data_IF_852604380213
#
_entry.id   IF_852604380213
#
_cell.length_a   1.000
_cell.length_b   1.000
_cell.length_c   1.000
_cell.angle_alpha   90.00
_cell.angle_beta   90.00
_cell.angle_gamma   90.00
#
_symmetry.space_group_name_H-M   'P 1'
#
loop_
_entity.id
_entity.type
_entity.pdbx_description
1 polymer ?
#
# COMPACT_ATOMS: atom_id res chain seq x y z
N UNK A 1 18.88 44.93 -7.66
CA UNK A 1 18.50 43.88 -8.22
C UNK A 1 18.86 42.41 -7.80
N UNK A 2 18.54 42.35 -6.76
CA UNK A 2 19.18 41.21 -5.42
C UNK A 2 18.45 40.10 -5.35
N UNK A 3 17.55 39.76 -6.30
CA UNK A 3 16.13 38.89 -6.03
C UNK A 3 16.48 37.14 -6.75
N UNK A 4 17.32 37.04 -7.31
CA UNK A 4 16.95 36.17 -8.23
C UNK A 4 17.91 35.09 -7.86
N UNK A 5 18.76 35.34 -6.71
CA UNK A 5 19.92 34.61 -6.09
C UNK A 5 19.54 33.30 -5.67
N UNK A 6 18.01 33.34 -5.07
CA UNK A 6 17.56 32.22 -3.96
C UNK A 6 16.98 31.15 -4.41
N UNK A 7 16.83 30.74 -5.90
CA UNK A 7 16.18 29.61 -6.51
C UNK A 7 17.47 28.38 -7.21
N UNK A 8 18.67 28.59 -6.34
CA UNK A 8 19.53 27.50 -7.04
C UNK A 8 20.08 27.00 -5.71
N UNK A 9 19.68 26.01 -5.22
CA UNK A 9 19.83 25.41 -4.30
C UNK A 9 21.53 25.14 -4.54
N UNK A 10 21.99 24.48 -2.86
CA UNK A 10 23.67 24.25 -2.64
C UNK A 10 23.46 23.29 -3.85
N UNK A 11 24.30 23.43 -5.00
CA UNK A 11 25.15 22.54 -5.47
C UNK A 11 26.34 22.56 -5.19
N UNK A 12 27.15 21.47 -4.94
CA UNK A 12 28.59 20.75 -4.48
C UNK A 12 29.15 20.23 -5.42
N UNK A 13 29.40 20.72 -7.24
CA UNK A 13 30.06 20.01 -7.99
C UNK A 13 28.68 19.84 -9.32
N UNK A 14 28.97 18.56 -9.64
CA UNK A 14 27.85 18.39 -9.92
C UNK A 14 26.90 17.81 -9.33
N UNK A 15 26.88 17.67 -8.12
CA UNK A 15 25.37 16.94 -6.71
C UNK A 15 24.92 18.54 -6.71
N UNK A 16 23.42 17.99 -7.01
CA UNK A 16 22.40 19.10 -6.54
C UNK A 16 21.71 18.95 -5.46
N UNK A 17 21.72 19.41 -4.51
CA UNK A 17 21.07 18.84 -2.92
C UNK A 17 19.53 18.69 -3.12
N UNK A 18 19.11 19.40 -4.02
CA UNK A 18 17.29 19.22 -4.18
C UNK A 18 17.21 17.70 -5.05
N UNK A 19 17.70 17.05 -6.03
CA UNK A 19 17.61 16.33 -6.92
C UNK A 19 17.76 14.97 -5.49
N UNK A 20 19.09 14.60 -4.54
CA UNK A 20 19.51 13.96 -4.04
C UNK A 20 18.02 13.88 -2.46
N UNK A 21 17.50 14.73 -2.15
CA UNK A 21 15.73 14.74 -1.56
C UNK A 21 15.00 14.39 -2.29
N UNK A 22 14.68 14.62 -3.58
CA UNK A 22 13.80 14.09 -4.12
C UNK A 22 13.54 12.38 -4.05
N UNK A 23 14.85 12.04 -4.91
CA UNK A 23 15.56 10.49 -4.48
C UNK A 23 15.16 9.85 -3.29
N UNK A 24 15.74 10.47 -2.26
CA UNK A 24 15.59 10.03 -0.61
C UNK A 24 13.96 9.83 -0.40
N UNK A 25 13.22 10.60 -0.91
CA UNK A 25 11.88 10.49 -0.58
C UNK A 25 10.77 9.64 -1.52
N UNK A 26 11.68 9.35 -2.64
CA UNK A 26 10.49 8.44 -3.42
C UNK A 26 11.01 7.19 -2.85
N UNK A 27 12.25 6.80 -2.59
CA UNK A 27 12.78 5.54 -1.81
C UNK A 27 12.17 5.38 -0.75
N UNK A 28 11.84 6.13 -0.14
CA UNK A 28 11.31 5.79 1.62
C UNK A 28 9.73 5.47 1.08
N UNK A 29 9.21 6.00 0.20
CA UNK A 29 7.89 5.90 -0.72
C UNK A 29 7.56 4.59 -1.15
N UNK A 30 8.37 4.14 -1.99
CA UNK A 30 8.93 3.01 -2.27
C UNK A 30 8.88 1.96 -2.01
N UNK A 31 9.84 2.21 -0.54
CA UNK A 31 9.75 0.97 0.45
C UNK A 31 8.40 0.86 1.35
N UNK A 32 7.86 1.58 1.44
CA UNK A 32 6.22 1.53 1.68
C UNK A 32 5.50 0.80 1.33
N UNK A 33 5.50 1.14 -0.12
CA UNK A 33 4.34 0.56 -0.94
C UNK A 33 4.88 -0.52 -1.40
N UNK A 34 5.79 -1.29 -0.92
CA UNK A 34 6.61 -2.77 -0.86
C UNK A 34 6.32 -3.56 0.12
N UNK A 35 6.06 -2.72 1.38
CA UNK A 35 6.11 -3.55 2.38
C UNK A 35 4.11 -3.51 2.43
N UNK A 36 3.34 -2.41 1.98
CA UNK A 36 2.14 -2.57 1.93
C UNK A 36 2.02 -4.09 1.29
N UNK A 37 2.11 -4.12 -0.29
CA UNK A 37 2.46 -4.84 -1.21
C UNK A 37 2.55 -6.51 -0.71
N UNK A 38 3.33 -6.53 -0.15
CA UNK A 38 3.42 -7.61 0.60
C UNK A 38 2.22 -8.31 1.66
N UNK A 39 2.27 -7.08 2.66
CA UNK A 39 0.96 -7.74 3.60
C UNK A 39 -0.44 -7.72 2.32
N UNK A 40 -1.01 -7.44 1.45
CA UNK A 40 -1.86 -7.81 -0.14
C UNK A 40 -1.69 -8.78 -0.37
N UNK A 41 0.14 -9.29 -0.69
CA UNK A 41 -0.09 -10.87 -1.49
C UNK A 41 -0.19 -11.79 -0.45
N UNK A 42 0.09 -11.66 0.70
CA UNK A 42 -0.49 -12.80 2.14
C UNK A 42 -2.23 -12.68 2.17
N UNK A 43 -2.56 -11.64 1.86
CA UNK A 43 -4.20 -11.57 2.32
C UNK A 43 -4.73 -12.40 1.13
N UNK A 44 -4.35 -11.97 -0.07
CA UNK A 44 -4.68 -12.32 -1.40
C UNK A 44 -4.77 -13.97 -1.30
N UNK A 45 -3.51 -14.51 -0.91
CA UNK A 45 -3.49 -15.83 -0.85
C UNK A 45 -4.43 -16.17 -0.30
N UNK A 46 -4.98 -15.73 1.41
CA UNK A 46 -6.10 -16.71 2.75
C UNK A 46 -7.25 -16.51 1.91
N UNK A 47 -7.90 -15.58 0.71
CA UNK A 47 -8.66 -15.29 -0.03
C UNK A 47 -8.92 -16.30 -0.75
N UNK A 48 -7.97 -16.23 -1.39
CA UNK A 48 -7.80 -17.56 -2.83
C UNK A 48 -7.78 -18.85 -2.27
N UNK A 49 -7.32 -19.47 -0.96
CA UNK A 49 -7.51 -20.08 -0.57
C UNK A 49 -8.81 -20.88 0.12
N UNK A 50 -9.53 -19.69 0.68
CA UNK A 50 -10.69 -19.69 1.11
C UNK A 50 -11.89 -20.18 0.37
N UNK A 51 -11.69 -19.57 -0.97
CA UNK A 51 -12.93 -19.13 -2.01
C UNK A 51 -12.18 -20.63 -3.00
N UNK A 52 -11.45 -21.33 -3.00
CA UNK A 52 -11.09 -22.45 -3.14
C UNK A 52 -11.41 -23.78 -3.14
N UNK A 53 -11.33 -23.68 -1.53
CA UNK A 53 -12.03 -24.72 -0.38
C UNK A 53 -13.51 -24.75 -0.80
N UNK A 54 -14.10 -23.48 -1.11
CA UNK A 54 -15.68 -22.89 -1.43
C UNK A 54 -15.64 -24.02 -2.63
N UNK A 55 -15.03 -24.06 -3.63
CA UNK A 55 -15.18 -24.25 -5.12
C UNK A 55 -15.01 -25.68 -5.33
N UNK A 56 -14.21 -26.30 -4.51
CA UNK A 56 -13.31 -27.83 -4.95
C UNK A 56 -13.30 -28.04 -3.69
N UNK A 57 -13.82 -27.76 -2.54
CA UNK A 57 -13.88 -28.49 -1.60
C UNK A 57 -14.73 -29.85 -1.56
N UNK A 58 -14.47 -31.28 -0.68
CA UNK A 58 -15.17 -32.26 -0.81
C UNK A 58 -16.89 -32.38 -1.11
N UNK A 59 -17.80 -33.21 -1.60
CA UNK A 59 -18.71 -33.13 -1.29
C UNK A 59 -19.55 -33.86 -0.34
N UNK A 60 -20.60 -33.11 -0.07
CA UNK A 60 -21.17 -33.79 1.87
C UNK A 60 -20.59 -32.77 2.79
N UNK A 61 -19.65 -31.57 2.62
CA UNK A 61 -19.58 -30.73 3.39
C UNK A 61 -20.09 -29.76 3.31
N UNK A 62 -21.48 -29.35 2.46
CA UNK A 62 -22.16 -28.03 2.26
C UNK A 62 -21.83 -26.91 3.64
N UNK A 63 -21.89 -27.02 4.69
CA UNK A 63 -22.11 -26.66 5.54
C UNK A 63 -20.71 -25.82 6.03
N UNK A 64 -19.62 -26.39 5.99
CA UNK A 64 -18.28 -25.85 5.71
C UNK A 64 -17.58 -25.39 4.57
N UNK A 65 -17.97 -25.55 3.61
CA UNK A 65 -17.68 -25.16 2.26
C UNK A 65 -18.67 -23.51 2.17
N UNK A 66 -19.91 -23.66 2.52
CA UNK A 66 -20.87 -21.97 3.10
C UNK A 66 -19.91 -21.40 3.53
N UNK A 67 -19.85 -21.82 4.86
CA UNK A 67 -18.87 -21.38 5.86
C UNK A 67 -17.30 -20.57 5.48
N UNK A 68 -16.63 -20.74 4.47
CA UNK A 68 -15.66 -20.62 4.00
C UNK A 68 -15.88 -19.81 2.80
N UNK A 69 -17.19 -19.47 2.16
CA UNK A 69 -17.16 -18.60 1.13
C UNK A 69 -17.85 -17.50 2.02
N UNK A 70 -18.45 -17.72 3.07
CA UNK A 70 -18.76 -16.54 3.68
C UNK A 70 -17.48 -15.43 4.67
N UNK A 71 -16.40 -16.36 5.10
CA UNK A 71 -14.88 -16.20 5.25
C UNK A 71 -14.40 -15.58 4.18
N UNK A 72 -14.50 -15.99 3.29
CA UNK A 72 -13.63 -15.41 1.80
C UNK A 72 -14.52 -13.68 1.67
N UNK A 73 -15.80 -13.50 1.57
CA UNK A 73 -16.07 -12.33 1.64
C UNK A 73 -15.99 -11.05 2.56
N UNK A 74 -15.94 -11.67 3.96
CA UNK A 74 -15.79 -10.63 4.95
C UNK A 74 -14.30 -10.48 4.88
N UNK A 75 -13.39 -11.56 4.89
CA UNK A 75 -11.84 -11.27 4.45
C UNK A 75 -11.87 -10.27 3.22
N UNK A 76 -12.39 -10.10 2.10
CA UNK A 76 -12.56 -9.38 1.18
C UNK A 76 -12.65 -8.29 1.14
N UNK A 77 -13.86 -7.72 2.19
CA UNK A 77 -14.47 -6.70 3.03
C UNK A 77 -13.19 -5.92 3.35
N UNK A 78 -12.69 -6.42 4.21
CA UNK A 78 -11.89 -5.93 5.90
C UNK A 78 -10.43 -6.34 4.54
N UNK A 79 -9.52 -6.15 3.88
CA UNK A 79 -8.84 -6.39 3.12
C UNK A 79 -9.03 -4.88 2.18
N UNK A 80 -10.26 -4.75 1.86
CA UNK A 80 -10.52 -3.35 0.55
C UNK A 80 -10.37 -1.95 1.92
N UNK A 81 -11.03 -2.28 2.73
CA UNK A 81 -11.12 -1.21 4.16
C UNK A 81 -9.59 -0.82 4.79
N UNK A 82 -9.03 -1.73 4.46
CA UNK A 82 -7.81 -2.00 5.58
C UNK A 82 -6.50 -1.52 4.95
N UNK A 83 -6.72 -1.94 3.15
CA UNK A 83 -5.41 -1.23 2.35
C UNK A 83 -5.78 0.01 1.82
N UNK A 84 -7.28 0.96 2.30
CA UNK A 84 -7.25 1.24 1.81
C UNK A 84 -6.84 2.90 2.89
N UNK A 85 -6.84 2.65 4.13
CA UNK A 85 -6.93 3.09 5.24
C UNK A 85 -5.27 3.61 5.34
N UNK A 86 -4.73 2.18 5.31
CA UNK A 86 -3.21 1.84 5.22
C UNK A 86 -2.68 3.14 3.89
N UNK A 87 -3.31 2.52 2.67
CA UNK A 87 -2.71 4.01 1.51
C UNK A 87 -2.60 5.14 2.38
N UNK A 88 -3.55 5.99 2.81
CA UNK A 88 -3.63 6.92 2.74
C UNK A 88 -2.97 7.48 4.65
N UNK A 89 -3.12 6.71 5.40
CA UNK A 89 -2.24 7.03 7.05
C UNK A 89 -0.83 6.13 7.12
N UNK A 90 -0.05 5.34 6.00
CA UNK A 90 0.62 4.88 7.23
C UNK A 90 1.98 5.36 6.09
N UNK A 91 1.58 6.42 5.47
CA UNK A 91 2.98 7.44 4.82
C UNK A 91 2.68 9.16 5.57
N UNK A 92 3.31 9.61 6.19
CA UNK A 92 3.25 10.86 7.13
C UNK A 92 2.95 11.80 6.09
N UNK A 93 4.20 11.40 5.00
CA UNK A 93 3.41 12.45 3.90
C UNK A 93 2.59 12.28 3.12
N UNK A 94 2.48 11.75 2.28
CA UNK A 94 0.91 11.21 1.94
C UNK A 94 -0.48 11.38 3.06
N UNK A 95 -0.21 11.05 4.22
CA UNK A 95 -1.03 11.61 5.35
C UNK A 95 -1.58 13.42 4.96
N UNK A 96 -0.35 13.88 5.07
CA UNK A 96 -0.41 15.19 5.09
C UNK A 96 -0.58 16.08 3.94
N UNK A 97 -0.33 15.30 2.79
CA UNK A 97 -0.72 15.47 1.35
C UNK A 97 -2.66 15.60 1.18
N UNK A 98 -2.89 14.55 1.55
CA UNK A 98 -4.43 13.75 1.98
C UNK A 98 -4.99 14.92 2.56
N UNK A 99 -4.59 15.85 3.95
CA UNK A 99 -5.07 16.37 4.45
C UNK A 99 -5.05 17.88 4.21
N UNK A 100 -4.75 18.27 3.31
CA UNK A 100 -4.70 19.54 2.39
C UNK A 100 -5.08 19.60 1.19
N UNK A 101 -6.04 18.64 0.67
CA UNK A 101 -6.90 18.67 -0.13
C UNK A 101 -8.31 18.71 0.32
#
# INVERSE_FOLDING_TARGET
RMMNRMKSGAQLGSYFVARTFQVKENVEVLRYMSWIGRGWLVSTAVCSLAYSYFTFGPNGYDLSRSLSYNIFEIFVALNFVTFYILSITGNTHILKQFRNL
#
